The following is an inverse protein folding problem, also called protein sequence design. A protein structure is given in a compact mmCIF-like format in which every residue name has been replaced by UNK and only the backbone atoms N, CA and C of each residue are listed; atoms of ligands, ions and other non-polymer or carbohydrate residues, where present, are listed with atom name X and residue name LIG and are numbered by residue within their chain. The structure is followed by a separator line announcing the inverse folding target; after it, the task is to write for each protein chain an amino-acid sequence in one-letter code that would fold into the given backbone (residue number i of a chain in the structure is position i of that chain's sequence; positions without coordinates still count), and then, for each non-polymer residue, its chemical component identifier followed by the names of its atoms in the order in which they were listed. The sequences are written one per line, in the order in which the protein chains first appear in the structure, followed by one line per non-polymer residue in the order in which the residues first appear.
data_IF_767903087736
#
_entry.id   IF_767903087736
#
_cell.length_a   1.000
_cell.length_b   1.000
_cell.length_c   1.000
_cell.angle_alpha   90.00
_cell.angle_beta   90.00
_cell.angle_gamma   90.00
#
_symmetry.space_group_name_H-M   'P 1'
#
loop_
_entity.id
_entity.type
_entity.pdbx_description
1 polymer ?
#
# COMPACT_ATOMS: atom_id res chain seq x y z
N UNK A 1 -3.11 -24.70 -64.19
CA UNK A 1 -3.57 -24.02 -63.22
C UNK A 1 -2.66 -23.96 -61.66
N UNK A 2 -1.66 -23.09 -61.63
CA UNK A 2 -0.91 -23.71 -60.29
C UNK A 2 -1.67 -22.33 -59.12
N UNK A 3 -1.92 -22.74 -58.13
CA UNK A 3 -2.15 -21.85 -57.12
C UNK A 3 -1.58 -21.83 -56.34
N UNK A 4 -0.84 -20.43 -56.02
CA UNK A 4 0.10 -20.08 -54.89
C UNK A 4 -0.45 -19.82 -54.21
N UNK A 5 -0.41 -20.48 -52.54
CA UNK A 5 -0.86 -20.43 -51.76
C UNK A 5 -0.56 -18.66 -50.63
N UNK A 6 -0.74 -17.45 -51.18
CA UNK A 6 -0.25 -16.45 -50.40
C UNK A 6 -0.63 -16.52 -48.73
N UNK A 7 0.39 -17.22 -47.96
CA UNK A 7 0.25 -17.17 -46.68
C UNK A 7 0.88 -15.95 -45.75
N UNK A 8 0.17 -15.14 -45.35
CA UNK A 8 -0.26 -14.13 -44.82
C UNK A 8 0.77 -14.12 -43.53
N UNK A 9 1.98 -13.84 -43.16
CA UNK A 9 2.58 -13.62 -41.80
C UNK A 9 2.18 -12.78 -41.07
N UNK A 10 1.16 -12.71 -40.54
CA UNK A 10 0.63 -12.01 -39.33
C UNK A 10 1.98 -11.81 -38.16
N UNK A 11 3.04 -11.09 -38.06
CA UNK A 11 3.96 -11.04 -37.38
C UNK A 11 3.01 -10.08 -35.95
N UNK A 12 2.31 -10.73 -35.22
CA UNK A 12 1.74 -9.90 -34.00
C UNK A 12 3.16 -9.71 -33.00
N UNK A 13 4.09 -8.40 -33.33
CA UNK A 13 4.61 -8.09 -31.80
C UNK A 13 4.05 -7.32 -30.79
N UNK A 14 3.65 -8.66 -30.07
CA UNK A 14 2.93 -7.97 -28.89
C UNK A 14 4.06 -7.39 -27.86
N UNK A 15 4.53 -6.36 -27.88
CA UNK A 15 5.16 -5.75 -26.68
C UNK A 15 4.45 -5.92 -25.48
N UNK A 16 4.92 -6.83 -25.14
CA UNK A 16 4.60 -6.98 -23.29
C UNK A 16 5.62 -6.05 -22.71
N UNK A 17 4.61 -4.97 -22.23
CA UNK A 17 4.78 -3.81 -21.56
C UNK A 17 5.47 -4.27 -20.42
N UNK A 18 6.40 -4.91 -19.90
CA UNK A 18 6.27 -5.39 -18.50
C UNK A 18 5.91 -4.24 -17.91
N UNK A 19 4.91 -4.86 -16.59
CA UNK A 19 4.00 -4.08 -15.81
C UNK A 19 5.59 -3.46 -14.76
N UNK A 20 5.09 -2.32 -14.69
CA UNK A 20 6.01 -1.50 -13.49
C UNK A 20 6.39 -1.54 -12.18
N UNK A 21 6.95 -1.78 -11.59
CA UNK A 21 6.40 -2.08 -9.76
C UNK A 21 5.25 -1.70 -9.16
N UNK A 22 5.83 0.03 -9.46
CA UNK A 22 4.35 0.99 -9.42
C UNK A 22 2.93 0.36 -10.18
N UNK A 23 3.25 -0.14 -11.09
CA UNK A 23 1.64 -0.72 -11.73
C UNK A 23 1.11 -1.54 -10.78
N UNK A 24 1.80 -2.62 -10.40
CA UNK A 24 1.48 -3.55 -9.68
C UNK A 24 1.22 -3.28 -8.49
N UNK A 25 2.09 -2.82 -7.38
CA UNK A 25 1.56 -1.69 -6.31
C UNK A 25 0.13 -1.08 -6.20
N UNK A 26 -0.21 -0.27 -7.33
CA UNK A 26 -1.12 0.14 -7.84
C UNK A 26 -2.68 -0.82 -8.14
N UNK A 27 -2.72 -1.65 -8.59
CA UNK A 27 -3.42 -2.80 -8.84
C UNK A 27 -4.13 -3.52 -7.22
N UNK A 28 -2.60 -3.97 -6.70
CA UNK A 28 -2.75 -4.41 -5.39
C UNK A 28 -3.87 -3.71 -4.60
N UNK A 29 -3.62 -2.18 -4.19
CA UNK A 29 -4.30 -1.09 -3.53
C UNK A 29 -5.80 -1.12 -3.85
N UNK A 30 -5.89 -1.18 -5.59
CA UNK A 30 -7.34 -1.36 -5.85
C UNK A 30 -8.01 -2.69 -5.18
N UNK A 31 -7.36 -3.76 -5.26
CA UNK A 31 -8.11 -5.06 -4.93
C UNK A 31 -8.17 -5.21 -3.52
N UNK A 32 -7.38 -4.63 -3.23
CA UNK A 32 -7.33 -3.91 -1.25
C UNK A 32 -8.55 -3.58 -1.11
N UNK A 33 -8.54 -2.25 -1.33
CA UNK A 33 -9.67 -1.31 -1.40
C UNK A 33 -11.16 -1.91 -1.68
N UNK A 34 -11.34 -2.67 -2.63
CA UNK A 34 -12.53 -3.15 -2.93
C UNK A 34 -12.97 -3.80 -1.73
N UNK A 35 -12.45 -4.95 -1.07
CA UNK A 35 -12.25 -5.91 -0.16
C UNK A 35 -12.63 -5.27 0.83
N UNK A 36 -12.04 -4.17 1.30
CA UNK A 36 -12.82 -3.43 2.57
C UNK A 36 -13.47 -2.49 2.16
N UNK A 37 -13.74 -2.09 1.25
CA UNK A 37 -15.02 -1.31 0.82
C UNK A 37 -16.33 -1.87 1.13
N UNK A 38 -15.89 -3.49 0.57
CA UNK A 38 -17.31 -4.46 1.12
C UNK A 38 -17.58 -5.13 2.73
N UNK A 39 -16.04 -4.82 3.24
CA UNK A 39 -16.41 -4.37 4.75
C UNK A 39 -17.15 -3.02 5.12
N UNK A 40 -17.35 -2.27 4.36
CA UNK A 40 -18.19 -1.02 5.22
C UNK A 40 -16.80 -0.44 5.86
N UNK A 41 -15.57 -0.32 5.10
CA UNK A 41 -14.80 1.06 5.11
C UNK A 41 -14.87 1.79 4.31
N UNK A 42 -14.76 2.63 4.71
CA UNK A 42 -14.20 4.22 3.68
C UNK A 42 -12.86 4.42 3.41
N UNK A 43 -12.07 4.43 2.54
CA UNK A 43 -11.17 5.34 1.61
C UNK A 43 -11.40 6.54 2.25
N UNK A 44 -10.06 7.01 2.85
CA UNK A 44 -10.06 8.74 3.41
C UNK A 44 -8.27 8.90 2.86
N UNK A 45 -7.50 8.10 3.01
CA UNK A 45 -6.12 9.18 2.39
C UNK A 45 -5.05 8.13 1.53
N UNK A 46 -4.49 8.32 0.73
CA UNK A 46 -3.34 7.61 0.07
C UNK A 46 -2.05 8.53 0.10
N UNK A 47 -0.91 7.90 0.31
CA UNK A 47 0.49 8.45 0.03
C UNK A 47 1.37 7.60 -0.61
N UNK A 48 1.90 7.49 -1.86
CA UNK A 48 2.24 6.45 -2.46
C UNK A 48 3.76 7.38 -2.75
N UNK A 49 4.62 6.56 -2.43
CA UNK A 49 6.20 7.36 -2.12
C UNK A 49 7.27 6.16 -2.26
N UNK A 50 8.54 6.63 -2.78
CA UNK A 50 9.31 6.06 -3.42
C UNK A 50 10.04 5.93 -1.97
N UNK A 51 10.97 4.36 -1.82
CA UNK A 51 11.74 4.44 -0.60
C UNK A 51 13.13 3.55 -1.49
N UNK A 52 14.43 3.77 -1.11
CA UNK A 52 15.49 3.50 -1.13
C UNK A 52 16.35 3.10 0.41
N UNK A 53 17.65 2.79 0.07
CA UNK A 53 18.73 3.05 1.24
C UNK A 53 18.60 4.31 2.41
N UNK A 54 18.71 5.52 1.24
CA UNK A 54 18.86 6.59 1.76
C UNK A 54 17.51 7.71 2.73
N UNK A 55 15.96 6.70 2.29
CA UNK A 55 15.01 7.16 3.06
C UNK A 55 14.17 5.82 3.45
N UNK A 56 14.43 4.60 4.10
CA UNK A 56 14.14 3.09 3.69
C UNK A 56 12.88 3.78 5.43
N UNK A 57 12.84 4.81 5.85
CA UNK A 57 12.05 4.71 7.07
C UNK A 57 11.64 6.63 6.84
N UNK A 58 10.09 6.74 6.54
CA UNK A 58 9.37 8.14 6.59
C UNK A 58 8.55 7.88 7.69
N UNK A 59 7.80 9.07 8.27
CA UNK A 59 7.04 9.51 9.24
C UNK A 59 5.56 10.11 8.74
N UNK A 60 4.99 9.60 8.74
CA UNK A 60 3.28 10.24 8.54
C UNK A 60 2.73 10.87 9.53
N UNK A 61 2.08 11.79 9.72
CA UNK A 61 1.14 12.88 10.65
C UNK A 61 -0.05 12.50 10.18
N UNK A 62 -0.94 11.76 11.04
CA UNK A 62 -2.50 11.87 10.66
C UNK A 62 -3.48 12.25 12.05
N UNK A 63 -4.10 12.95 11.44
CA UNK A 63 -5.33 12.83 12.69
C UNK A 63 -6.55 12.26 12.34
N UNK A 64 -6.79 11.26 13.91
CA UNK A 64 -7.96 10.37 13.99
C UNK A 64 -8.38 11.02 14.65
N UNK A 65 -9.94 10.94 14.31
CA UNK A 65 -11.16 11.13 15.48
C UNK A 65 -11.45 10.28 16.30
N UNK A 66 -11.82 10.18 17.47
CA UNK A 66 -12.42 8.82 18.28
C UNK A 66 -13.67 8.53 17.63
N UNK A 67 -14.38 8.02 17.98
CA UNK A 67 -16.07 7.65 17.44
C UNK A 67 -15.69 6.51 15.97
N UNK A 68 -14.34 6.67 15.31
CA UNK A 68 -14.37 5.40 14.02
C UNK A 68 -13.18 4.41 14.01
N UNK A 69 -13.26 3.49 13.81
CA UNK A 69 -12.36 2.48 13.45
C UNK A 69 -11.75 2.97 12.29
N UNK A 70 -10.53 2.60 12.63
CA UNK A 70 -9.52 2.70 11.12
C UNK A 70 -8.70 1.53 10.95
N UNK A 71 -8.54 1.19 9.70
CA UNK A 71 -7.67 0.41 9.10
C UNK A 71 -5.89 1.44 8.30
N UNK A 72 -5.16 1.23 9.22
CA UNK A 72 -3.93 2.15 9.07
C UNK A 72 -2.96 0.68 8.40
N UNK A 73 -2.81 0.59 7.02
CA UNK A 73 -1.88 -0.07 6.08
C UNK A 73 -0.79 0.50 5.04
N UNK A 74 -0.02 -0.43 5.09
CA UNK A 74 1.38 -0.15 4.00
C UNK A 74 1.55 -1.40 2.81
N UNK A 75 1.36 -1.10 2.35
CA UNK A 75 1.31 -1.95 0.91
C UNK A 75 3.12 -1.57 0.00
N UNK A 76 3.68 -2.44 0.26
CA UNK A 76 5.02 -2.40 -0.59
C UNK A 76 4.73 -2.98 -2.44
N UNK A 77 5.05 -2.83 -2.66
CA UNK A 77 5.66 -2.73 -4.16
C UNK A 77 6.69 -4.36 -4.28
N UNK A 78 6.97 -5.07 -5.74
CA UNK A 78 7.42 -5.95 -5.41
C UNK A 78 9.22 -6.07 -5.17
N UNK A 79 9.39 -5.03 -5.07
CA UNK A 79 11.01 -4.42 -4.54
C UNK A 79 11.15 -4.22 -2.92
N UNK A 80 9.73 -4.32 -2.44
CA UNK A 80 9.96 -4.29 -1.27
C UNK A 80 8.75 -5.20 -0.46
N UNK A 81 9.77 -5.98 -0.08
CA UNK A 81 9.05 -7.29 0.04
C UNK A 81 8.72 -6.67 1.74
N UNK A 82 9.04 -6.50 2.88
CA UNK A 82 9.00 -6.26 3.98
C UNK A 82 8.71 -4.95 4.65
N UNK A 83 7.65 -4.76 4.91
CA UNK A 83 7.21 -3.13 5.51
C UNK A 83 7.50 -3.56 7.24
N UNK A 84 7.60 -2.34 7.91
CA UNK A 84 7.05 -2.54 9.02
C UNK A 84 6.02 -0.71 9.04
N UNK A 85 5.10 -0.64 10.08
CA UNK A 85 4.45 0.24 10.81
C UNK A 85 4.23 0.25 12.61
N UNK A 86 4.67 1.54 12.56
CA UNK A 86 4.95 1.83 14.30
C UNK A 86 4.00 3.22 14.44
N UNK A 87 2.75 2.47 15.09
CA UNK A 87 1.98 3.89 15.59
C UNK A 87 1.67 4.22 16.76
N UNK A 88 2.40 5.83 16.92
CA UNK A 88 2.52 5.86 18.41
C UNK A 88 1.25 7.39 18.06
N UNK A 89 0.78 7.49 19.49
CA UNK A 89 0.18 9.14 19.55
C UNK A 89 0.95 10.08 19.92
N UNK A 90 0.06 11.03 19.21
CA UNK A 90 1.06 12.22 19.59
C UNK A 90 0.25 13.45 20.14
N UNK A 91 0.98 13.92 20.70
CA UNK A 91 0.23 15.35 22.14
C UNK A 91 -0.78 14.50 22.89
N UNK A 92 -2.10 14.67 22.64
CA UNK A 92 -2.86 14.62 23.91
C UNK A 92 -4.41 13.26 23.30
N UNK A 93 -3.37 12.52 22.22
CA UNK A 93 -3.94 11.30 21.69
C UNK A 93 -3.69 10.48 22.45
N UNK A 94 -4.84 9.19 22.30
CA UNK A 94 -4.72 7.64 22.82
C UNK A 94 -5.31 7.04 22.04
N UNK A 95 -4.61 5.83 22.31
CA UNK A 95 -5.95 4.49 21.82
C UNK A 95 -6.33 3.65 22.42
N UNK A 96 -7.49 2.95 21.90
CA UNK A 96 -8.00 2.20 23.13
C UNK A 96 -7.48 0.75 22.53
N UNK A 97 -7.72 0.42 21.29
CA UNK A 97 -6.90 -0.90 21.01
C UNK A 97 -6.12 -0.78 19.46
N UNK A 98 -5.08 -1.63 19.22
CA UNK A 98 -4.45 -1.53 18.07
C UNK A 98 -3.94 -3.46 17.98
N UNK A 99 -5.00 -3.76 17.13
CA UNK A 99 -4.57 -4.80 16.70
C UNK A 99 -3.81 -5.45 15.24
N UNK A 100 -3.12 -6.37 14.92
CA UNK A 100 -2.74 -6.39 13.59
C UNK A 100 -4.14 -6.86 12.90
N UNK A 101 -4.44 -6.23 11.55
CA UNK A 101 -5.03 -7.33 10.13
C UNK A 101 -4.60 -8.02 9.68
N UNK A 102 -5.20 -9.27 9.83
CA UNK A 102 -4.39 -10.45 9.41
C UNK A 102 -4.62 -11.09 8.02
N UNK A 103 -5.61 -9.67 7.38
CA UNK A 103 -6.12 -10.07 5.91
C UNK A 103 -5.38 -10.17 4.40
N UNK A 104 -3.93 -9.41 4.44
CA UNK A 104 -3.38 -9.35 3.71
C UNK A 104 -1.44 -9.62 3.56
N UNK A 105 -0.92 -9.48 2.23
CA UNK A 105 0.49 -9.04 1.72
C UNK A 105 0.53 -7.76 2.01
N UNK A 106 1.34 -7.50 3.20
CA UNK A 106 1.40 -5.79 3.83
C UNK A 106 1.40 -5.90 5.06
N UNK A 107 1.63 -4.67 5.71
CA UNK A 107 0.90 -4.42 6.91
C UNK A 107 0.03 -3.57 7.37
N UNK A 108 -1.01 -4.35 7.89
CA UNK A 108 -2.11 -3.63 8.70
C UNK A 108 -2.51 -3.59 9.92
N UNK A 109 -2.93 -2.69 10.71
CA UNK A 109 -3.44 -2.38 11.66
C UNK A 109 -5.22 -1.70 11.82
N UNK A 110 -6.15 -2.46 12.95
CA UNK A 110 -7.15 -1.94 12.75
C UNK A 110 -6.74 -1.15 14.26
N UNK A 111 -6.90 0.44 14.52
CA UNK A 111 -6.54 1.00 15.54
C UNK A 111 -8.12 1.80 15.82
N UNK A 112 -8.06 2.03 16.81
CA UNK A 112 -9.21 2.60 17.60
C UNK A 112 -9.32 3.51 18.78
N UNK A 113 -9.27 4.94 18.01
CA UNK A 113 -8.90 5.90 19.21
C UNK A 113 -9.59 6.02 20.38
N UNK A 114 -9.08 6.26 21.23
CA UNK A 114 -10.15 6.60 22.68
C UNK A 114 -9.82 8.21 22.63
N UNK A 115 -9.37 8.90 22.50
CA UNK A 115 -9.27 10.48 21.97
C UNK A 115 -8.88 10.26 20.54
N UNK A 116 -9.68 11.48 19.95
CA UNK A 116 -9.12 12.14 18.80
C UNK A 116 -7.89 12.81 19.03
N UNK A 117 -7.20 13.13 18.09
CA UNK A 117 -5.75 13.33 17.91
C UNK A 117 -4.65 13.06 16.54
N UNK A 118 -3.73 13.87 16.62
CA UNK A 118 -2.37 13.77 15.91
C UNK A 118 -2.00 12.02 16.33
N UNK A 119 -1.54 11.28 15.43
CA UNK A 119 -1.08 9.94 15.64
C UNK A 119 0.63 10.03 14.65
N UNK A 120 2.02 9.93 14.80
CA UNK A 120 2.62 9.63 13.89
C UNK A 120 3.23 8.26 13.70
N UNK A 121 2.84 7.65 12.26
CA UNK A 121 3.21 6.63 11.83
C UNK A 121 4.42 6.58 11.27
N UNK A 122 5.70 5.47 11.44
CA UNK A 122 7.02 5.75 10.92
C UNK A 122 6.41 4.21 10.56
N UNK A 123 6.96 4.13 8.89
CA UNK A 123 6.87 3.42 7.68
C UNK A 123 8.42 3.28 7.34
N UNK A 124 8.96 1.56 7.67
CA UNK A 124 10.03 1.18 7.20
C UNK A 124 9.83 0.30 6.49
N UNK A 125 10.48 0.44 4.84
CA UNK A 125 10.86 -1.01 4.43
C UNK A 125 12.03 -1.29 4.99
N UNK A 126 11.91 -2.81 5.26
CA UNK A 126 12.88 -3.80 5.80
C UNK A 126 13.64 -4.35 4.42
N UNK A 127 14.88 -4.60 4.51
CA UNK A 127 15.61 -5.35 3.24
C UNK A 127 15.75 -4.57 2.46
N UNK A 128 15.97 -3.23 2.07
CA UNK A 128 16.28 -3.01 0.88
C UNK A 128 17.61 -2.90 0.70
N UNK A 129 17.91 -3.31 -0.50
CA UNK A 129 19.52 -3.45 -1.02
C UNK A 129 19.65 -2.16 -1.26
N UNK A 130 21.07 -1.79 -1.21
CA UNK A 130 21.78 0.08 -1.12
C UNK A 130 21.34 0.29 -3.00
N UNK A 131 21.02 -0.33 -3.83
CA UNK A 131 21.51 0.07 -5.68
C UNK A 131 19.75 -0.15 -5.69
N UNK A 132 18.57 -0.62 -4.76
CA UNK A 132 17.31 -0.45 -5.20
C UNK A 132 16.19 0.41 -4.55
N UNK A 133 15.74 0.66 -5.71
CA UNK A 133 13.94 1.53 -5.15
C UNK A 133 13.16 0.51 -4.97
N UNK A 134 11.95 0.96 -4.29
CA UNK A 134 10.80 0.61 -4.38
C UNK A 134 9.74 1.65 -4.12
N UNK A 135 8.19 1.23 -4.48
CA UNK A 135 7.08 2.64 -3.96
C UNK A 135 6.49 1.60 -2.49
N UNK A 136 5.73 2.13 -1.79
CA UNK A 136 5.16 1.76 -0.34
C UNK A 136 3.87 2.77 -0.78
N UNK A 137 2.75 2.38 -0.98
CA UNK A 137 1.55 2.83 -1.11
C UNK A 137 1.01 3.04 0.80
N UNK A 138 0.88 3.76 1.34
CA UNK A 138 0.35 4.06 2.57
C UNK A 138 -0.95 4.72 2.28
N UNK A 139 -1.92 3.82 3.51
CA UNK A 139 -3.68 3.95 3.16
C UNK A 139 -4.36 4.19 4.85
N UNK A 140 -5.30 5.17 4.73
CA UNK A 140 -5.87 5.13 5.57
C UNK A 140 -7.85 5.03 5.49
N UNK A 141 -8.25 3.81 6.41
CA UNK A 141 -9.35 3.49 6.19
C UNK A 141 -10.46 4.25 7.33
N UNK A 142 -12.02 4.01 7.12
CA UNK A 142 -12.58 4.54 8.18
C UNK A 142 -13.27 3.70 8.70
N UNK A 143 -14.21 3.52 9.38
CA UNK A 143 -15.42 2.45 9.48
C UNK A 143 -16.37 3.16 11.14
#
# INVERSE_FOLDING_TARGET
MKSILFSIVVLFSVKVFAQTPIDELQKNNISYLELQESEGFEFRSQIITEFDSNNASQNVNIKLSKDFIYIVVALGDSNIPKISLDIKPANNAKMESMMPDESLTGQSFLVTPSKSGRFKISINAIGLEASRSGFISFMILRK
#
